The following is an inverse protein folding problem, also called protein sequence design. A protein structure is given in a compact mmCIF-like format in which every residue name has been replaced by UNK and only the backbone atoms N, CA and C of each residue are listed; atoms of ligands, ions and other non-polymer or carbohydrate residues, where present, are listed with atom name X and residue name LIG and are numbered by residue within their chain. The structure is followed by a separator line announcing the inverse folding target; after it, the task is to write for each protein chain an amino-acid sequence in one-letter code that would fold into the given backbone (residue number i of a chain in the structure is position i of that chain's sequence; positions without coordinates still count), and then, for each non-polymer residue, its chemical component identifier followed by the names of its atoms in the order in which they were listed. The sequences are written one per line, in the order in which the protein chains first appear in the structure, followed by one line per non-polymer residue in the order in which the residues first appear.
data_IF_329071933113
#
_entry.id   IF_329071933113
#
_cell.length_a   1.000
_cell.length_b   1.000
_cell.length_c   1.000
_cell.angle_alpha   90.00
_cell.angle_beta   90.00
_cell.angle_gamma   90.00
#
_symmetry.space_group_name_H-M   'P 1'
#
loop_
_entity.id
_entity.type
_entity.pdbx_description
1 polymer ?
#
# COMPACT_ATOMS: atom_id res chain seq x y z
N UNK A 1 -19.41 -2.00 -1.03
CA UNK A 1 -18.38 -1.21 -0.58
C UNK A 1 -17.55 -1.46 -0.13
N UNK A 2 -15.95 -1.87 -0.75
CA UNK A 2 -15.03 -1.40 0.28
C UNK A 2 -14.18 -0.85 1.20
N UNK A 3 -14.04 -1.34 2.06
CA UNK A 3 -13.52 -0.08 3.32
C UNK A 3 -11.76 0.03 2.90
N UNK A 4 -11.48 1.01 2.93
CA UNK A 4 -10.25 1.25 2.72
C UNK A 4 -9.31 1.46 3.84
N UNK A 5 -8.28 1.01 4.30
CA UNK A 5 -7.28 1.14 5.51
C UNK A 5 -5.98 1.62 5.05
N UNK A 6 -5.55 2.91 5.53
CA UNK A 6 -4.18 3.62 5.40
C UNK A 6 -3.27 3.13 6.39
N UNK A 7 -2.38 2.36 6.39
CA UNK A 7 -1.31 2.15 7.02
C UNK A 7 -0.59 3.60 7.26
N UNK A 8 -0.67 4.21 8.41
CA UNK A 8 0.24 5.46 8.46
C UNK A 8 0.89 5.82 9.70
N UNK A 9 0.78 4.79 10.28
CA UNK A 9 2.32 4.52 11.63
C UNK A 9 3.37 4.62 11.11
N UNK A 10 4.14 4.75 12.71
CA UNK A 10 5.72 4.70 12.87
C UNK A 10 6.47 3.78 13.45
N UNK A 11 7.62 3.34 12.57
CA UNK A 11 8.12 2.09 13.33
C UNK A 11 8.92 2.64 14.15
N UNK A 12 8.29 2.04 15.51
CA UNK A 12 9.27 1.89 16.72
C UNK A 12 10.84 2.26 16.92
N UNK A 13 10.69 3.51 17.73
CA UNK A 13 12.61 4.02 18.04
C UNK A 13 13.43 4.10 16.84
N UNK A 14 12.35 4.97 15.82
CA UNK A 14 13.17 5.28 14.82
C UNK A 14 12.62 6.70 14.26
N UNK A 15 13.24 7.91 14.30
CA UNK A 15 12.71 8.71 13.82
C UNK A 15 13.04 8.79 12.31
N UNK A 16 12.06 9.07 11.70
CA UNK A 16 11.76 9.26 10.38
C UNK A 16 12.40 10.26 9.81
N UNK A 17 13.47 9.95 9.04
CA UNK A 17 14.02 11.48 8.43
C UNK A 17 13.81 12.52 7.56
N UNK A 18 12.43 12.21 7.06
CA UNK A 18 11.35 13.27 6.74
C UNK A 18 10.47 13.54 7.17
N UNK A 19 10.23 13.00 8.36
CA UNK A 19 9.51 13.71 9.47
C UNK A 19 10.79 14.73 10.27
N UNK A 20 11.43 14.49 10.52
CA UNK A 20 12.62 15.01 10.98
C UNK A 20 12.77 16.31 9.88
N UNK A 21 13.56 16.06 8.63
CA UNK A 21 13.72 17.38 7.92
C UNK A 21 12.13 18.39 7.86
N UNK A 22 10.93 17.56 7.83
CA UNK A 22 9.74 18.68 7.95
C UNK A 22 9.26 19.10 9.26
N UNK A 23 9.89 18.83 10.33
CA UNK A 23 9.43 19.31 11.68
C UNK A 23 8.07 18.59 12.03
N UNK A 24 7.61 17.15 11.66
CA UNK A 24 6.57 16.70 12.06
C UNK A 24 6.40 15.66 12.60
N UNK A 25 5.57 15.41 13.65
CA UNK A 25 5.27 13.97 14.39
C UNK A 25 5.46 12.88 13.62
N UNK A 26 4.78 12.70 12.56
CA UNK A 26 4.78 11.20 11.64
C UNK A 26 4.97 11.71 9.93
N UNK A 27 5.96 10.64 9.52
CA UNK A 27 6.02 10.58 8.21
C UNK A 27 5.07 11.00 7.08
N UNK A 28 4.09 10.25 7.62
CA UNK A 28 2.80 10.75 6.77
C UNK A 28 2.01 12.28 6.46
N UNK A 29 3.02 13.16 7.22
CA UNK A 29 2.08 14.61 7.65
C UNK A 29 3.32 15.06 6.54
N UNK A 30 4.14 14.93 6.47
CA UNK A 30 5.73 15.42 5.80
C UNK A 30 5.45 15.68 4.30
N UNK A 31 5.09 16.72 4.07
CA UNK A 31 4.88 17.57 2.44
C UNK A 31 5.69 17.13 1.29
N UNK A 32 4.55 16.75 0.35
CA UNK A 32 4.73 16.41 -0.96
C UNK A 32 4.32 17.50 -1.27
N UNK A 33 4.83 18.39 -2.73
CA UNK A 33 4.06 18.98 -4.06
C UNK A 33 2.90 20.01 -2.72
N UNK A 34 3.34 20.32 -2.03
CA UNK A 34 2.50 21.48 -0.53
C UNK A 34 1.80 20.71 0.30
N UNK A 35 1.65 19.46 0.45
CA UNK A 35 0.45 18.91 1.37
C UNK A 35 1.23 17.48 1.83
N UNK A 36 0.64 17.28 3.09
CA UNK A 36 0.86 15.99 3.24
C UNK A 36 0.90 14.84 2.74
N UNK A 37 1.47 13.99 2.74
CA UNK A 37 1.30 12.68 2.15
C UNK A 37 -0.02 12.14 2.88
N UNK A 38 -0.38 12.17 4.04
CA UNK A 38 -1.80 11.25 3.62
C UNK A 38 -2.62 11.93 3.14
N UNK A 39 -2.63 13.07 2.98
CA UNK A 39 -3.98 14.03 1.80
C UNK A 39 -3.83 13.66 0.87
N UNK A 40 -2.92 13.18 0.15
CA UNK A 40 -2.71 12.66 -0.96
C UNK A 40 -3.65 11.44 -1.68
N UNK A 41 -3.20 10.38 -0.95
CA UNK A 41 -3.82 8.89 -0.63
C UNK A 41 -5.43 9.07 0.04
N UNK A 42 -5.39 9.76 1.37
CA UNK A 42 -6.69 10.25 1.64
C UNK A 42 -7.54 10.61 0.34
N UNK A 43 -7.27 11.57 -0.26
CA UNK A 43 -8.25 12.45 -1.53
C UNK A 43 -8.26 11.69 -2.19
N UNK A 44 -7.60 10.45 -2.70
CA UNK A 44 -7.33 9.54 -3.80
C UNK A 44 -8.61 8.69 -3.37
N UNK A 45 -8.62 8.28 -2.80
CA UNK A 45 -9.77 7.02 -1.65
C UNK A 45 -10.80 7.95 -1.53
N UNK A 46 -10.80 9.23 -1.34
CA UNK A 46 -12.20 9.83 -0.80
C UNK A 46 -12.87 10.06 -1.87
N UNK A 47 -11.97 10.21 -3.35
CA UNK A 47 -12.78 10.07 -4.62
C UNK A 47 -13.00 9.29 -5.84
N UNK A 48 -12.50 7.76 -4.79
CA UNK A 48 -12.83 6.13 -5.67
C UNK A 48 -13.91 5.66 -5.12
N UNK A 49 -15.70 5.83 -6.45
CA UNK A 49 -17.06 5.08 -6.14
C UNK A 49 -16.50 3.89 -5.74
N UNK A 50 -15.97 2.82 -5.54
CA UNK A 50 -15.79 1.84 -5.12
C UNK A 50 -15.20 1.44 -3.33
N UNK A 51 -14.90 2.75 -2.66
CA UNK A 51 -14.69 2.96 -1.78
C UNK A 51 -15.83 3.47 -0.62
N UNK A 52 -15.69 2.60 0.83
CA UNK A 52 -16.80 3.29 1.29
C UNK A 52 -16.22 4.02 2.54
N UNK A 53 -16.34 3.20 3.58
CA UNK A 53 -15.22 3.72 5.15
C UNK A 53 -13.47 4.21 4.54
N UNK A 54 -13.18 4.99 5.35
CA UNK A 54 -11.62 5.14 5.07
C UNK A 54 -11.38 4.81 6.69
N UNK A 55 -10.27 4.07 7.01
CA UNK A 55 -9.85 4.20 7.95
C UNK A 55 -8.25 3.96 8.17
N UNK A 56 -7.75 5.14 9.19
CA UNK A 56 -6.53 5.13 9.03
C UNK A 56 -5.59 4.70 10.48
N UNK A 57 -4.91 3.68 10.59
CA UNK A 57 -3.88 2.78 11.27
C UNK A 57 -3.38 3.79 11.56
N UNK A 58 -2.88 4.97 12.87
CA UNK A 58 -1.93 6.24 13.64
C UNK A 58 -1.62 6.16 14.73
N UNK A 59 -0.50 6.21 15.27
CA UNK A 59 -0.20 5.76 16.72
C UNK A 59 -1.16 7.03 17.75
N UNK A 60 -1.04 8.48 17.06
CA UNK A 60 -1.52 9.92 17.60
C UNK A 60 -2.95 10.04 16.35
N UNK A 61 -4.29 9.75 16.92
CA UNK A 61 -5.46 10.38 15.78
C UNK A 61 -5.42 12.24 15.68
N UNK A 62 -5.39 12.57 16.83
CA UNK A 62 -5.42 13.94 17.00
C UNK A 62 -4.55 14.79 16.13
N UNK A 63 -3.67 13.84 15.38
CA UNK A 63 -2.51 14.79 14.39
C UNK A 63 -3.77 14.82 12.96
N UNK A 64 -4.63 14.05 12.67
CA UNK A 64 -5.14 14.12 11.59
C UNK A 64 -6.26 15.03 11.48
N UNK A 65 -6.98 15.39 12.88
CA UNK A 65 -7.58 16.75 12.73
C UNK A 65 -6.92 18.30 12.46
N UNK A 66 -5.85 18.07 12.64
CA UNK A 66 -4.87 19.55 12.14
C UNK A 66 -4.93 19.53 10.89
N UNK A 67 -4.94 18.36 10.00
CA UNK A 67 -5.04 18.46 8.09
C UNK A 67 -6.63 18.85 7.90
N UNK A 68 -7.16 19.91 6.88
CA UNK A 68 -8.28 19.95 6.66
C UNK A 68 -8.84 18.86 5.73
N UNK A 69 -8.14 18.61 5.09
CA UNK A 69 -8.90 17.46 4.27
C UNK A 69 -9.90 16.39 5.58
N UNK A 70 -8.60 15.89 6.09
CA UNK A 70 -8.74 14.69 6.88
C UNK A 70 -9.86 15.33 7.88
N UNK A 71 -9.56 16.17 8.25
CA UNK A 71 -10.85 16.54 9.53
C UNK A 71 -12.41 16.83 9.01
N UNK A 72 -11.94 17.14 7.54
CA UNK A 72 -13.86 17.03 6.82
C UNK A 72 -14.34 15.64 6.57
N UNK A 73 -13.12 14.81 6.51
CA UNK A 73 -13.80 13.65 6.17
C UNK A 73 -13.48 12.77 7.27
N UNK A 74 -13.19 12.83 8.49
CA UNK A 74 -13.43 12.75 10.40
C UNK A 74 -14.99 13.07 10.45
N UNK A 75 -15.12 14.55 10.37
CA UNK A 75 -16.43 15.26 10.76
C UNK A 75 -17.65 14.67 9.79
N UNK A 76 -17.12 14.39 8.43
CA UNK A 76 -18.45 13.48 8.47
C UNK A 76 -18.90 12.00 8.07
N UNK A 77 -18.10 11.94 9.06
CA UNK A 77 -17.63 9.71 9.61
C UNK A 77 -17.33 9.09 8.44
N UNK A 78 -16.54 9.91 7.24
CA UNK A 78 -15.90 8.71 6.46
C UNK A 78 -14.75 8.66 6.13
N UNK A 79 -14.04 9.03 7.50
CA UNK A 79 -12.84 8.45 8.10
C UNK A 79 -12.82 8.20 9.80
N UNK A 80 -12.72 7.03 9.49
CA UNK A 80 -12.41 6.52 11.21
C UNK A 80 -10.49 6.53 11.49
N UNK A 81 -10.17 7.27 12.37
CA UNK A 81 -8.97 6.65 13.09
C UNK A 81 -9.10 5.34 13.65
N UNK A 82 -7.84 4.82 13.66
CA UNK A 82 -7.62 3.45 14.35
C UNK A 82 -6.37 3.78 14.97
N UNK A 83 -6.08 3.19 16.42
CA UNK A 83 -4.57 3.09 16.65
C UNK A 83 -3.74 2.02 16.58
N UNK A 84 -2.72 2.99 15.70
CA UNK A 84 -2.02 1.40 15.61
C UNK A 84 -1.01 0.76 16.60
N UNK A 85 -1.08 -0.56 15.90
CA UNK A 85 -0.07 -1.44 17.29
C UNK A 85 1.17 -1.00 16.65
N UNK A 86 2.54 -1.63 17.94
CA UNK A 86 3.92 -2.22 17.64
C UNK A 86 4.19 -3.08 15.93
N UNK A 87 3.25 -3.59 16.39
CA UNK A 87 3.16 -4.96 14.60
C UNK A 87 2.46 -4.23 13.91
N UNK A 88 2.85 -4.44 11.97
CA UNK A 88 1.97 -3.74 11.15
C UNK A 88 1.13 -4.59 10.63
N UNK A 89 1.06 -6.19 11.45
CA UNK A 89 -0.25 -7.11 11.21
C UNK A 89 -1.10 -6.48 12.47
N UNK A 90 -0.78 -6.53 13.42
CA UNK A 90 -1.59 -6.06 14.93
C UNK A 90 -2.65 -5.18 14.32
N UNK A 91 -1.57 -4.37 13.72
CA UNK A 91 -2.73 -2.58 13.01
C UNK A 91 -3.49 -2.89 11.97
N UNK A 92 -3.21 -4.05 11.18
CA UNK A 92 -4.27 -4.07 10.26
C UNK A 92 -5.62 -5.09 11.07
N UNK A 93 -5.17 -6.04 11.95
CA UNK A 93 -5.87 -6.82 12.51
C UNK A 93 -7.09 -5.55 13.61
N UNK A 94 -6.18 -4.42 14.20
CA UNK A 94 -7.06 -3.72 14.83
C UNK A 94 -7.85 -2.79 13.95
N UNK A 95 -7.43 -2.26 12.93
CA UNK A 95 -8.46 -1.82 11.75
C UNK A 95 -9.01 -2.76 11.17
N UNK A 96 -9.16 -3.52 10.90
CA UNK A 96 -10.48 -4.54 10.32
C UNK A 96 -11.52 -5.05 11.75
N UNK A 97 -10.98 -4.56 12.25
CA UNK A 97 -12.05 -4.52 13.46
C UNK A 97 -13.67 -3.89 13.53
N UNK A 98 -14.97 -4.92 13.20
CA UNK A 98 -15.92 -3.83 12.78
C UNK A 98 -15.99 -3.35 11.74
N UNK A 99 -15.09 -3.45 10.69
CA UNK A 99 -14.92 -2.88 8.94
C UNK A 99 -15.68 -4.18 8.25
N UNK A 100 -16.28 -3.45 7.20
CA UNK A 100 -17.16 -3.56 6.03
C UNK A 100 -15.98 -4.52 5.25
N UNK A 101 -16.28 -5.65 5.01
CA UNK A 101 -15.60 -6.14 3.75
C UNK A 101 -16.15 -5.98 2.39
N UNK A 102 -15.12 -5.80 1.39
CA UNK A 102 -13.37 -6.01 1.09
C UNK A 102 -12.86 -5.10 1.86
N UNK A 103 -11.59 -5.48 2.44
CA UNK A 103 -10.84 -4.56 3.00
C UNK A 103 -9.60 -4.35 1.66
N UNK A 104 -9.51 -2.99 1.38
CA UNK A 104 -8.63 -2.53 0.54
C UNK A 104 -7.49 -2.20 1.70
N UNK A 105 -5.90 -2.19 1.09
CA UNK A 105 -5.05 -1.86 2.35
C UNK A 105 -3.74 -0.68 1.84
N UNK A 106 -3.66 0.27 1.73
CA UNK A 106 -2.49 1.12 1.75
C UNK A 106 -1.35 1.64 2.68
N UNK A 107 -0.34 2.04 2.30
CA UNK A 107 0.50 3.19 3.09
C UNK A 107 -0.02 4.09 2.77
N UNK A 108 0.64 5.34 3.75
CA UNK A 108 0.20 6.59 3.47
C UNK A 108 1.48 7.41 2.92
N UNK A 109 2.48 6.48 2.41
CA UNK A 109 3.61 7.00 1.68
C UNK A 109 3.34 6.34 0.25
N UNK A 110 2.23 5.93 0.02
CA UNK A 110 1.79 6.04 -1.56
C UNK A 110 1.04 7.24 -2.16
N UNK A 111 1.70 7.90 -2.42
CA UNK A 111 1.40 9.62 -2.60
C UNK A 111 0.68 9.35 -3.85
N UNK A 112 0.95 8.93 -4.58
CA UNK A 112 0.73 8.64 -5.95
C UNK A 112 -0.46 7.68 -6.35
N UNK A 113 -1.07 7.01 -5.43
CA UNK A 113 -2.52 6.65 -5.73
C UNK A 113 -3.25 7.34 -6.48
N UNK A 114 -3.73 6.52 -7.25
CA UNK A 114 -4.95 7.29 -8.24
C UNK A 114 -6.27 6.86 -7.77
N UNK A 115 -7.65 7.42 -8.20
CA UNK A 115 -9.02 7.06 -8.11
C UNK A 115 -8.96 6.10 -9.22
N UNK A 116 -8.39 6.19 -10.32
CA UNK A 116 -8.42 4.86 -11.43
C UNK A 116 -7.76 3.52 -10.96
N UNK A 117 -6.46 3.98 -10.72
CA UNK A 117 -5.32 2.47 -9.99
C UNK A 117 -6.07 2.07 -8.48
N UNK A 118 -6.96 2.59 -7.60
CA UNK A 118 -7.89 1.65 -7.28
C UNK A 118 -9.27 1.30 -8.01
N UNK A 119 -9.70 1.93 -8.83
CA UNK A 119 -10.79 1.06 -9.91
C UNK A 119 -10.27 0.19 -10.11
N UNK A 120 -8.73 0.16 -11.06
CA UNK A 120 -8.67 -0.95 -11.76
C UNK A 120 -8.23 -1.90 -10.69
N UNK A 121 -7.44 -2.17 -9.59
CA UNK A 121 -7.27 -3.15 -8.50
C UNK A 121 -8.55 -3.35 -8.12
N UNK A 122 -10.05 -2.89 -7.58
CA UNK A 122 -11.32 -3.20 -7.15
C UNK A 122 -11.94 -4.02 -8.40
N UNK A 123 -11.49 -3.54 -9.72
CA UNK A 123 -12.30 -4.49 -10.86
C UNK A 123 -11.44 -5.41 -11.11
N UNK A 124 -10.13 -5.39 -10.84
CA UNK A 124 -9.40 -7.64 -11.33
C UNK A 124 -10.11 -8.12 -10.29
N UNK A 125 -9.89 -7.48 -8.89
CA UNK A 125 -10.01 -8.45 -7.43
C UNK A 125 -12.02 -9.01 -6.99
N UNK A 126 -12.57 -8.24 -8.31
CA UNK A 126 -13.58 -8.70 -8.33
C UNK A 126 -13.93 -10.17 -9.09
N UNK A 127 -13.18 -10.80 -9.63
CA UNK A 127 -13.18 -12.01 -10.12
C UNK A 127 -13.58 -13.05 -9.23
N UNK A 128 -14.51 -14.30 -9.50
CA UNK A 128 -14.89 -15.13 -8.98
C UNK A 128 -13.67 -15.95 -8.29
N UNK A 129 -13.29 -16.11 -7.29
CA UNK A 129 -12.43 -16.97 -6.45
C UNK A 129 -11.14 -16.80 -6.18
N UNK A 130 -11.02 -15.16 -6.08
CA UNK A 130 -9.60 -14.43 -5.11
C UNK A 130 -10.20 -14.18 -4.10
N UNK A 131 -9.60 -14.70 -2.98
CA UNK A 131 -9.29 -14.31 -1.48
C UNK A 131 -8.61 -13.26 -1.05
N UNK A 132 -7.63 -13.20 -1.79
CA UNK A 132 -6.56 -11.67 -1.64
C UNK A 132 -5.89 -11.00 -2.97
N UNK A 133 -6.11 -9.94 -2.91
CA UNK A 133 -4.56 -9.77 -3.89
C UNK A 133 -3.58 -8.53 -3.43
N UNK A 134 -2.50 -8.63 -4.48
CA UNK A 134 -1.35 -7.58 -4.41
C UNK A 134 -1.26 -6.98 -5.86
N UNK A 135 -1.05 -5.94 -5.52
CA UNK A 135 -0.98 -5.09 -7.10
C UNK A 135 0.55 -5.03 -6.99
N UNK A 136 1.16 -4.95 -8.53
CA UNK A 136 2.17 -4.54 -9.13
C UNK A 136 1.74 -3.61 -10.10
N UNK A 137 3.66 -3.34 -10.62
CA UNK A 137 3.54 -2.71 -11.97
C UNK A 137 4.82 -3.15 -12.27
N UNK A 138 4.41 -3.01 -13.77
CA UNK A 138 5.83 -3.93 -14.46
C UNK A 138 6.88 -2.26 -14.93
N UNK A 139 8.32 -3.33 -14.95
CA UNK A 139 9.50 -2.06 -14.65
C UNK A 139 8.98 -1.53 -15.41
N UNK A 140 8.72 -1.33 -17.02
CA UNK A 140 8.58 -0.35 -18.23
C UNK A 140 7.52 0.32 -18.07
N UNK A 141 6.12 0.38 -17.30
CA UNK A 141 5.23 1.54 -16.78
C UNK A 141 6.19 2.42 -15.17
N UNK A 142 6.76 1.09 -14.70
CA UNK A 142 7.46 2.50 -13.37
C UNK A 142 8.56 3.73 -14.35
N UNK A 143 9.79 2.59 -14.62
CA UNK A 143 10.76 3.44 -15.98
C UNK A 143 9.87 4.69 -16.56
N UNK A 144 8.75 4.58 -16.89
CA UNK A 144 8.18 5.40 -17.64
C UNK A 144 7.46 6.25 -17.02
N UNK A 145 6.93 6.49 -15.88
CA UNK A 145 6.47 7.14 -15.11
C UNK A 145 7.64 8.24 -14.21
N UNK A 146 8.74 7.57 -14.27
CA UNK A 146 9.90 8.51 -13.80
C UNK A 146 11.16 7.32 -13.35
N UNK A 147 12.13 8.09 -14.57
CA UNK A 147 13.46 6.79 -14.36
C UNK A 147 14.37 6.37 -13.40
N UNK A 148 14.15 7.75 -12.32
CA UNK A 148 14.73 7.53 -11.14
C UNK A 148 13.59 6.91 -9.92
N UNK A 149 12.13 6.71 -9.98
CA UNK A 149 11.20 6.41 -9.19
C UNK A 149 11.74 5.27 -8.45
N UNK A 150 11.98 4.55 -9.19
CA UNK A 150 12.07 2.94 -7.70
C UNK A 150 13.63 2.13 -8.63
N UNK A 151 13.88 1.60 -7.27
CA UNK A 151 14.73 0.62 -8.01
C UNK A 151 14.85 -0.43 -7.84
N UNK A 152 13.95 -1.06 -6.93
CA UNK A 152 13.61 -2.06 -6.54
C UNK A 152 12.85 -3.20 -7.36
N UNK A 153 13.18 -4.48 -8.04
CA UNK A 153 12.37 -4.78 -9.13
C UNK A 153 12.07 -6.44 -8.31
N UNK A 154 11.16 -6.81 -8.50
CA UNK A 154 11.10 -8.45 -8.21
C UNK A 154 11.06 -9.13 -9.83
N UNK A 155 12.50 -10.12 -10.08
CA UNK A 155 12.25 -10.55 -11.42
C UNK A 155 11.84 -11.75 -11.31
N UNK A 156 11.13 -12.07 -12.69
CA UNK A 156 10.29 -12.90 -13.17
C UNK A 156 10.40 -13.75 -14.35
N UNK A 157 10.03 -14.75 -15.05
CA UNK A 157 10.53 -15.38 -16.31
C UNK A 157 9.80 -14.07 -17.21
N UNK A 158 9.00 -13.70 -17.46
CA UNK A 158 8.47 -13.17 -17.89
C UNK A 158 8.54 -11.22 -18.03
N UNK A 159 9.20 -10.82 -16.77
CA UNK A 159 9.63 -9.13 -16.47
C UNK A 159 10.30 -9.25 -15.01
N UNK A 160 10.18 -7.16 -14.93
CA UNK A 160 10.22 -7.32 -13.88
C UNK A 160 9.09 -6.90 -12.94
N UNK A 161 8.73 -6.74 -12.01
CA UNK A 161 7.88 -6.01 -11.16
C UNK A 161 8.11 -5.25 -9.99
N UNK A 162 7.59 -4.50 -9.53
CA UNK A 162 7.64 -3.71 -8.03
C UNK A 162 6.18 -3.32 -7.48
N UNK A 163 6.18 -3.53 -6.56
CA UNK A 163 4.85 -3.77 -5.35
C UNK A 163 4.12 -2.31 -5.41
N UNK A 164 3.28 -1.98 -5.33
CA UNK A 164 1.78 -0.87 -5.59
C UNK A 164 1.60 -0.58 -4.13
N UNK A 165 2.40 -0.93 -2.92
CA UNK A 165 2.08 -0.92 -1.55
C UNK A 165 0.46 -1.41 -1.42
N UNK A 166 -0.42 -1.89 -2.14
CA UNK A 166 -1.77 -1.80 -2.00
C UNK A 166 -2.42 -3.05 -2.43
N UNK A 167 -3.22 -3.77 -1.66
CA UNK A 167 -3.38 -5.07 -1.25
C UNK A 167 -5.20 -5.46 -1.18
N UNK A 168 -5.44 -6.36 -1.40
CA UNK A 168 -6.92 -6.69 -1.05
C UNK A 168 -7.30 -7.95 -0.15
N UNK A 169 -8.15 -7.57 0.71
CA UNK A 169 -8.96 -9.14 1.04
C UNK A 169 -10.24 -8.48 1.06
N UNK A 170 -10.94 -10.25 0.80
CA UNK A 170 -12.49 -10.64 0.26
C UNK A 170 -13.32 -10.21 1.70
N UNK A 171 -12.30 -10.82 2.49
CA UNK A 171 -13.54 -11.18 3.99
C UNK A 171 -12.43 -11.37 5.23
N UNK A 172 -13.01 -11.64 6.34
CA UNK A 172 -12.29 -11.84 7.79
C UNK A 172 -11.51 -13.26 7.37
N UNK A 173 -11.64 -13.99 6.47
CA UNK A 173 -10.98 -15.42 6.24
C UNK A 173 -9.71 -14.95 5.58
N UNK A 174 -9.53 -14.36 4.83
CA UNK A 174 -8.78 -14.20 3.74
C UNK A 174 -7.71 -12.89 4.91
N UNK A 175 -8.17 -12.30 6.46
CA UNK A 175 -7.15 -12.02 7.05
C UNK A 175 -6.46 -12.59 7.66
N UNK A 176 -7.04 -13.52 7.96
CA UNK A 176 -6.11 -14.95 8.80
C UNK A 176 -4.64 -15.18 7.99
N UNK A 177 -4.26 -14.75 6.50
CA UNK A 177 -3.24 -14.96 5.61
C UNK A 177 -2.41 -13.97 6.20
N UNK A 178 -2.81 -12.83 6.55
CA UNK A 178 -1.85 -11.59 7.68
C UNK A 178 -1.68 -12.04 8.86
N UNK A 179 -2.93 -12.86 9.72
CA UNK A 179 -2.33 -13.26 10.85
C UNK A 179 -1.16 -14.59 10.76
N UNK A 180 -1.03 -15.41 9.61
CA UNK A 180 0.34 -15.94 9.73
C UNK A 180 1.38 -15.24 9.46
N UNK A 181 1.57 -14.37 8.87
CA UNK A 181 2.49 -12.76 8.87
C UNK A 181 2.80 -12.43 10.41
N UNK A 182 1.75 -12.29 11.28
CA UNK A 182 1.90 -11.93 12.51
C UNK A 182 3.20 -12.49 13.33
N UNK A 183 3.40 -13.61 13.24
CA UNK A 183 4.82 -14.39 13.71
C UNK A 183 6.52 -13.75 13.00
N UNK A 184 5.69 -12.69 12.07
CA UNK A 184 7.06 -12.29 11.18
C UNK A 184 6.97 -11.04 11.05
N UNK A 185 6.31 -9.96 11.98
CA UNK A 185 7.22 -8.79 12.26
C UNK A 185 8.41 -9.05 13.07
N UNK A 186 8.77 -10.25 13.41
CA UNK A 186 9.86 -10.58 13.45
C UNK A 186 10.95 -11.34 13.09
N UNK A 187 10.36 -12.34 12.13
CA UNK A 187 11.14 -12.59 10.96
C UNK A 187 12.54 -11.60 10.45
N UNK A 188 11.98 -10.08 10.17
CA UNK A 188 13.19 -9.32 10.09
C UNK A 188 14.66 -9.95 10.87
N UNK A 189 14.71 -10.22 12.10
CA UNK A 189 15.26 -10.32 13.01
C UNK A 189 15.43 -12.01 12.65
N UNK A 190 15.13 -12.69 12.32
CA UNK A 190 15.37 -14.24 11.90
C UNK A 190 14.87 -14.62 10.30
N UNK A 191 15.48 -15.11 9.46
CA UNK A 191 15.36 -15.15 7.97
C UNK A 191 14.75 -16.45 8.08
N UNK A 192 15.46 -17.76 8.94
CA UNK A 192 14.93 -18.76 8.82
C UNK A 192 13.34 -18.93 9.15
N UNK A 193 12.62 -18.18 9.68
CA UNK A 193 11.22 -18.25 9.57
C UNK A 193 10.63 -17.86 8.30
N UNK A 194 11.49 -17.29 7.65
CA UNK A 194 10.91 -16.43 6.38
C UNK A 194 11.00 -18.21 5.53
N UNK A 195 12.03 -18.75 5.72
CA UNK A 195 12.84 -19.87 4.71
C UNK A 195 11.34 -21.17 4.98
N UNK A 196 10.90 -21.50 6.49
CA UNK A 196 10.03 -22.40 6.88
C UNK A 196 8.54 -21.79 6.09
N UNK A 197 8.54 -20.28 6.05
CA UNK A 197 7.09 -19.92 5.69
C UNK A 197 6.72 -20.16 4.39
N UNK A 198 8.06 -19.61 3.47
CA UNK A 198 7.36 -19.64 2.29
C UNK A 198 8.58 -20.58 1.52
N UNK A 199 8.60 -21.46 2.02
CA UNK A 199 9.69 -22.67 1.40
C UNK A 199 10.78 -22.15 0.94
N UNK A 200 12.25 -22.76 1.10
CA UNK A 200 13.81 -22.43 0.78
C UNK A 200 13.26 -22.23 -0.64
N UNK A 201 12.48 -23.10 -1.63
CA UNK A 201 12.71 -23.51 -3.12
C UNK A 201 12.28 -22.44 -3.50
N UNK A 202 10.95 -22.10 -2.90
CA UNK A 202 10.50 -20.75 -3.44
C UNK A 202 11.13 -19.32 -3.34
N UNK A 203 11.86 -19.27 -2.34
CA UNK A 203 13.00 -17.95 -2.00
C UNK A 203 13.84 -17.90 -3.16
N UNK A 204 14.42 -19.16 -3.01
CA UNK A 204 15.45 -19.14 -4.21
C UNK A 204 15.21 -19.08 -5.90
N UNK A 205 14.19 -19.74 -6.20
CA UNK A 205 13.14 -19.17 -7.65
C UNK A 205 12.97 -17.64 -7.33
N UNK A 206 11.97 -16.91 -6.60
CA UNK A 206 12.39 -15.95 -6.71
C UNK A 206 13.00 -15.00 -6.87
N UNK A 207 14.14 -15.04 -5.96
CA UNK A 207 15.55 -14.84 -6.04
C UNK A 207 16.24 -14.99 -6.92
N UNK A 208 16.45 -16.20 -8.25
CA UNK A 208 17.11 -16.23 -9.37
C UNK A 208 15.94 -15.94 -10.75
N UNK A 209 14.68 -15.36 -10.08
CA UNK A 209 13.77 -15.32 -11.08
C UNK A 209 13.18 -16.41 -11.99
N UNK A 210 12.97 -17.39 -11.49
CA UNK A 210 12.77 -18.66 -11.71
C UNK A 210 11.05 -18.69 -11.82
N UNK A 211 10.37 -19.23 -13.28
CA UNK A 211 8.47 -19.00 -12.56
C UNK A 211 7.98 -17.57 -12.78
N UNK A 212 6.99 -17.79 -13.48
CA UNK A 212 5.92 -16.45 -13.91
C UNK A 212 5.63 -16.16 -12.32
N UNK A 213 5.42 -14.90 -12.71
CA UNK A 213 4.28 -14.33 -11.49
C UNK A 213 3.16 -14.73 -11.20
N UNK A 214 2.34 -15.43 -12.22
CA UNK A 214 1.04 -16.33 -12.08
C UNK A 214 1.68 -17.44 -11.00
N UNK A 215 2.25 -18.18 -11.71
CA UNK A 215 3.06 -19.46 -11.09
C UNK A 215 3.32 -19.25 -9.61
N UNK A 216 4.24 -18.27 -9.14
CA UNK A 216 4.32 -17.79 -8.02
C UNK A 216 3.11 -17.46 -7.38
N UNK A 217 2.35 -16.98 -7.52
CA UNK A 217 0.97 -16.69 -6.69
C UNK A 217 0.07 -17.88 -6.55
N UNK A 218 0.44 -18.93 -7.83
CA UNK A 218 -0.27 -20.39 -7.45
C UNK A 218 0.00 -20.99 -6.41
N UNK A 219 1.57 -20.82 -6.35
CA UNK A 219 2.26 -21.43 -5.10
C UNK A 219 1.88 -20.91 -3.79
N UNK A 220 2.21 -19.96 -3.97
CA UNK A 220 1.35 -19.03 -2.74
C UNK A 220 0.27 -19.46 -2.26
N UNK A 221 -0.68 -19.41 -2.93
CA UNK A 221 -2.28 -20.01 -2.82
C UNK A 221 -2.54 -21.37 -2.12
N UNK A 222 -1.64 -22.19 -3.09
CA UNK A 222 -1.61 -23.92 -2.36
C UNK A 222 -0.74 -23.65 -0.67
N UNK A 223 -0.08 -22.70 -0.24
CA UNK A 223 1.16 -22.53 1.00
C UNK A 223 0.06 -21.88 1.89
N UNK A 224 -0.63 -21.08 1.75
CA UNK A 224 -1.82 -20.77 2.75
C UNK A 224 -3.33 -20.96 2.42
N UNK A 225 -3.50 -22.14 1.73
CA UNK A 225 -5.35 -22.05 1.95
C UNK A 225 -5.93 -21.47 1.20
N UNK A 226 -5.20 -20.18 0.53
CA UNK A 226 -6.43 -19.81 -0.13
C UNK A 226 -5.44 -18.94 -1.60
N UNK A 227 -7.00 -18.06 -2.22
CA UNK A 227 -6.80 -17.81 -4.10
C UNK A 227 -6.27 -16.63 -3.51
N UNK A 228 -4.72 -16.28 -3.72
CA UNK A 228 -3.71 -14.89 -3.86
C UNK A 228 -3.39 -14.86 -5.32
N UNK A 229 -4.30 -13.16 -5.44
CA UNK A 229 -3.93 -12.95 -7.25
C UNK A 229 -2.96 -11.64 -7.46
N UNK A 230 -1.61 -11.71 -8.65
CA UNK A 230 -1.49 -10.57 -8.38
C UNK A 230 -2.13 -9.62 -9.29
N UNK A 231 -2.03 -8.17 -9.14
CA UNK A 231 -3.05 -7.77 -10.04
C UNK A 231 -1.94 -6.62 -10.66
N UNK A 232 -2.15 -6.86 -11.68
CA UNK A 232 -0.63 -5.50 -12.25
C UNK A 232 -1.29 -3.99 -13.01
N UNK A 233 -1.56 -3.29 -12.69
CA UNK A 233 -1.76 -1.70 -12.20
C UNK A 233 -1.16 -1.42 -13.80
N UNK A 234 -1.56 -0.88 -14.74
CA UNK A 234 -1.19 0.12 -15.65
C UNK A 234 -0.18 1.28 -15.41
N UNK A 235 -0.88 1.98 -14.33
CA UNK A 235 0.07 3.53 -14.04
C UNK A 235 1.38 2.79 -12.67
N UNK A 236 2.71 3.15 -13.71
CA UNK A 236 3.49 2.77 -13.03
C UNK A 236 3.97 3.45 -11.93
N UNK A 237 3.70 4.73 -11.83
CA UNK A 237 3.77 5.58 -10.37
C UNK A 237 3.67 5.49 -9.30
N UNK A 238 2.35 4.49 -8.88
CA UNK A 238 1.90 3.97 -8.10
C UNK A 238 2.64 3.00 -7.10
N UNK A 239 3.86 2.49 -7.65
CA UNK A 239 4.97 1.91 -7.25
C UNK A 239 6.07 2.59 -6.90
N UNK A 240 6.15 3.79 -6.52
CA UNK A 240 7.15 4.83 -6.21
C UNK A 240 6.68 5.27 -5.24
N UNK A 241 6.76 4.71 -4.12
CA UNK A 241 6.82 5.35 -2.49
C UNK A 241 7.93 6.55 -1.92
N UNK A 242 7.26 7.30 -1.31
CA UNK A 242 8.32 8.47 -0.49
C UNK A 242 8.99 7.57 0.46
N UNK A 243 9.86 7.21 0.28
CA UNK A 243 10.92 6.54 1.40
C UNK A 243 12.47 7.56 1.90
N UNK A 244 12.65 8.24 0.57
CA UNK A 244 13.35 9.57 1.27
C UNK A 244 13.58 10.75 0.22
N UNK A 245 14.17 11.79 0.72
CA UNK A 245 14.27 12.96 -0.40
C UNK A 245 14.30 12.89 -1.96
N UNK A 246 14.62 11.83 -2.82
CA UNK A 246 14.82 11.59 -4.03
C UNK A 246 13.33 11.09 -4.31
N UNK A 247 12.63 10.00 -3.66
CA UNK A 247 11.63 9.65 -4.19
C UNK A 247 10.51 10.69 -3.65
N UNK A 248 10.95 11.81 -2.80
CA UNK A 248 10.08 12.83 -2.13
C UNK A 248 9.91 13.39 -3.46
N UNK A 249 10.99 14.01 -4.14
CA UNK A 249 11.14 14.85 -4.80
C UNK A 249 10.24 14.01 -6.58
N UNK A 250 10.93 12.97 -6.97
CA UNK A 250 9.97 12.18 -7.70
C UNK A 250 8.34 12.58 -7.62
N UNK A 251 7.96 12.15 -6.55
CA UNK A 251 6.69 12.25 -6.09
C UNK A 251 5.62 13.88 -6.71
N UNK A 252 6.80 14.41 -5.56
CA UNK A 252 6.55 16.13 -5.94
C UNK A 252 6.23 16.64 -7.64
N UNK A 253 7.24 16.19 -8.12
CA UNK A 253 7.29 16.23 -9.85
C UNK A 253 6.37 16.04 -10.54
N UNK A 254 5.62 14.31 -10.23
CA UNK A 254 4.37 13.71 -11.04
C UNK A 254 3.27 13.92 -10.46
N UNK A 255 2.93 14.68 -9.08
CA UNK A 255 1.71 15.25 -8.41
C UNK A 255 1.52 16.76 -9.11
N UNK A 256 2.73 17.35 -9.72
CA UNK A 256 2.93 18.89 -10.10
C UNK A 256 2.43 18.87 -11.46
N UNK A 257 2.86 17.63 -12.29
CA UNK A 257 2.58 17.51 -13.45
C UNK A 257 1.01 17.22 -13.81
N UNK A 258 0.95 16.38 -13.24
CA UNK A 258 -0.68 15.62 -12.96
C UNK A 258 -1.97 16.80 -12.48
N UNK A 259 -1.46 17.68 -11.75
CA UNK A 259 -2.01 19.17 -11.40
C UNK A 259 -2.66 20.04 -12.22
N UNK A 260 -1.16 20.08 -13.35
CA UNK A 260 -1.11 20.91 -14.50
C UNK A 260 -1.78 20.73 -15.79
N UNK A 261 -1.50 19.42 -16.08
CA UNK A 261 -2.64 18.59 -16.81
C UNK A 261 -4.16 18.75 -16.34
N UNK A 262 -4.70 18.98 -15.43
CA UNK A 262 -6.15 18.91 -14.97
C UNK A 262 -6.44 20.52 -14.41
N UNK A 263 -5.39 21.55 -14.76
CA UNK A 263 -5.72 22.72 -14.80
C UNK A 263 -5.84 22.86 -16.25
N UNK A 264 -5.06 22.57 -16.83
CA UNK A 264 -5.13 22.64 -18.58
C UNK A 264 -6.50 22.20 -19.17
N UNK A 265 -7.31 21.19 -18.59
CA UNK A 265 -8.33 20.61 -18.98
C UNK A 265 -9.78 21.16 -18.57
N UNK A 266 -9.36 22.20 -17.56
CA UNK A 266 -10.50 22.62 -17.28
C UNK A 266 -10.79 23.90 -17.92
#
# INVERSE_FOLDING_TARGET
MTTALILAGRRDGLTDPLALEAGVSHKCLAPVAGSPMLTHVAAALAASDGIGEIRVAIEDPEVLAGVPLLRRLLDSGRMMPVAARPNLVDSILAAAQGAQFPLFITTADNVLLTPEAVADMLGQCGTPGTDAAVAFARRESVLAAHPEGQRKFYRFAEGSYSNCNSYWLKDRAALTAAETFRSGGQFVKHPMRIVNAFGFLNLVRLRLGIGTLAETFARFSRRFGMTIAPVILSDGAVAIDVDNSRTRAVAAELLNARMAVAQAAE
#
